data_IF_049313387509
#
_entry.id   IF_049313387509
#
_cell.length_a   1.000
_cell.length_b   1.000
_cell.length_c   1.000
_cell.angle_alpha   90.00
_cell.angle_beta   90.00
_cell.angle_gamma   90.00
#
_symmetry.space_group_name_H-M   'P 1'
#
loop_
_entity.id
_entity.type
_entity.pdbx_description
1 polymer ?
#
# COMPACT_ATOMS: atom_id res chain seq x y z
N UNK A 1 7.12 -7.93 -5.10
CA UNK A 1 5.45 -7.86 -4.91
C UNK A 1 4.94 -7.01 -4.37
N UNK A 2 3.85 -6.24 -4.94
CA UNK A 2 3.24 -5.37 -4.67
C UNK A 2 1.76 -5.20 -4.79
N UNK A 3 0.99 -4.89 -3.43
CA UNK A 3 -0.73 -5.18 -3.33
C UNK A 3 -1.13 -5.15 -4.25
N UNK A 4 -0.93 -3.85 -5.55
CA UNK A 4 -2.11 -3.55 -6.56
C UNK A 4 -1.84 -4.85 -7.30
N UNK A 5 -1.11 -6.16 -7.17
CA UNK A 5 -0.62 -6.91 -8.62
C UNK A 5 0.40 -6.28 -9.36
N UNK A 6 0.48 -4.58 -9.71
CA UNK A 6 1.52 -4.55 -10.80
C UNK A 6 2.61 -4.24 -10.27
N UNK A 7 3.49 -5.03 -11.42
CA UNK A 7 5.28 -4.78 -11.19
C UNK A 7 5.71 -3.23 -11.34
N UNK A 8 5.14 -2.05 -11.72
CA UNK A 8 5.31 -1.12 -12.46
C UNK A 8 4.66 0.08 -11.55
N UNK A 9 4.47 1.17 -11.30
CA UNK A 9 4.17 2.33 -10.82
C UNK A 9 3.24 2.71 -11.65
N UNK A 10 2.23 3.13 -11.37
CA UNK A 10 1.12 3.20 -12.93
C UNK A 10 1.65 5.15 -12.54
N UNK A 11 1.85 5.71 -13.82
CA UNK A 11 2.11 6.73 -14.14
C UNK A 11 1.24 7.74 -13.94
N UNK A 12 1.41 8.91 -13.04
CA UNK A 12 0.42 9.39 -12.50
C UNK A 12 -0.34 9.03 -11.54
N UNK A 13 -0.09 8.08 -11.14
CA UNK A 13 -0.97 7.10 -9.62
C UNK A 13 0.21 7.79 -8.25
N UNK A 14 -0.59 7.42 -7.29
CA UNK A 14 0.36 7.68 -5.77
C UNK A 14 1.85 7.41 -5.87
N UNK A 15 1.91 6.07 -6.53
CA UNK A 15 3.42 5.40 -6.42
C UNK A 15 4.54 5.94 -7.03
N UNK A 16 4.13 6.96 -8.48
CA UNK A 16 5.07 7.35 -9.07
C UNK A 16 5.14 8.82 -8.05
N UNK A 17 4.12 9.30 -7.74
CA UNK A 17 4.23 11.01 -7.19
C UNK A 17 5.26 10.60 -5.86
N UNK A 18 4.59 9.78 -4.87
CA UNK A 18 5.87 9.45 -3.98
C UNK A 18 7.56 9.54 -4.45
N UNK A 19 7.87 8.57 -5.62
CA UNK A 19 9.13 8.97 -6.23
C UNK A 19 9.89 9.85 -6.97
N UNK A 20 8.97 10.67 -7.28
CA UNK A 20 9.25 12.27 -7.55
C UNK A 20 9.63 12.93 -6.49
N UNK A 21 8.50 12.86 -5.15
CA UNK A 21 8.90 13.80 -3.86
C UNK A 21 10.47 13.18 -3.50
N UNK A 22 10.48 11.49 -3.03
CA UNK A 22 11.79 11.15 -3.13
C UNK A 22 12.92 11.79 -3.30
N UNK A 23 12.88 11.51 -5.26
CA UNK A 23 13.84 12.12 -5.56
C UNK A 23 13.70 13.92 -6.07
N UNK A 24 13.12 14.26 -5.75
CA UNK A 24 13.10 15.99 -5.15
C UNK A 24 13.62 16.13 -3.92
N UNK A 25 13.38 15.42 -2.67
CA UNK A 25 13.58 15.91 -1.57
C UNK A 25 15.26 15.35 -1.37
N UNK A 26 16.13 14.35 -2.12
CA UNK A 26 17.27 14.56 -2.06
C UNK A 26 18.05 15.85 -2.84
N UNK A 27 17.66 16.21 -3.24
CA UNK A 27 18.20 17.61 -3.91
C UNK A 27 17.48 18.69 -2.73
N UNK A 28 17.01 18.53 -1.84
CA UNK A 28 16.07 19.91 -1.20
C UNK A 28 16.82 20.15 0.11
N UNK A 29 17.37 21.04 0.23
CA UNK A 29 18.55 21.18 2.02
C UNK A 29 17.44 21.23 2.97
N UNK A 30 16.71 22.31 2.72
CA UNK A 30 15.73 22.43 3.59
C UNK A 30 15.02 21.83 4.04
N UNK A 31 14.66 20.90 5.11
CA UNK A 31 13.58 19.99 5.72
C UNK A 31 12.10 20.79 5.66
N UNK A 32 11.85 21.92 5.65
CA UNK A 32 10.87 22.86 5.79
C UNK A 32 10.77 22.94 4.55
N UNK A 33 11.46 22.19 3.31
CA UNK A 33 11.05 22.52 1.79
C UNK A 33 10.60 21.27 1.36
N UNK A 34 10.99 20.03 2.01
CA UNK A 34 10.84 18.76 1.52
C UNK A 34 9.19 18.74 1.17
N UNK A 35 9.01 17.83 0.49
CA UNK A 35 7.89 16.93 0.22
C UNK A 35 7.73 16.32 1.29
N UNK A 36 6.44 16.27 2.30
CA UNK A 36 5.90 15.09 3.20
C UNK A 36 5.11 13.92 3.01
N UNK A 37 5.18 13.42 4.09
CA UNK A 37 4.31 11.86 3.86
C UNK A 37 2.89 12.34 3.36
N UNK A 38 2.41 13.41 4.30
CA UNK A 38 1.22 14.15 4.48
C UNK A 38 1.12 15.00 2.63
N UNK A 39 1.54 15.30 2.23
CA UNK A 39 1.68 15.88 0.96
C UNK A 39 1.25 15.06 -0.27
N UNK A 40 1.78 13.97 0.13
CA UNK A 40 2.04 13.08 -0.99
C UNK A 40 0.47 12.03 -0.38
N UNK A 41 -0.06 11.79 0.03
CA UNK A 41 -1.25 11.38 0.51
C UNK A 41 -2.20 12.28 0.46
N UNK A 42 -2.39 13.50 -0.08
CA UNK A 42 -3.15 14.58 0.26
C UNK A 42 -4.56 14.03 -0.80
N UNK A 43 -4.19 13.51 -1.96
CA UNK A 43 -5.05 13.15 -3.13
C UNK A 43 -4.77 11.58 -3.18
N UNK A 44 -4.52 10.74 -2.48
CA UNK A 44 -4.77 9.30 -2.59
C UNK A 44 -5.82 8.39 -2.93
N UNK A 45 -6.79 9.22 -2.40
CA UNK A 45 -7.97 8.75 -2.71
C UNK A 45 -8.34 9.28 -3.90
N UNK A 46 -7.99 9.82 -5.11
CA UNK A 46 -8.40 10.62 -6.71
C UNK A 46 -7.36 9.75 -7.23
N UNK A 47 -6.14 9.12 -6.63
CA UNK A 47 -5.21 8.30 -7.88
C UNK A 47 -5.43 7.44 -7.46
N UNK A 48 -5.80 6.61 -6.27
CA UNK A 48 -6.04 5.16 -5.88
C UNK A 48 -6.93 4.52 -7.00
N UNK A 49 -7.39 3.38 -7.56
CA UNK A 49 -8.13 2.74 -8.23
C UNK A 49 -9.58 2.19 -7.10
N UNK A 50 -10.88 2.63 -7.80
CA UNK A 50 -11.81 2.47 -6.65
C UNK A 50 -12.09 1.47 -6.04
N UNK A 51 -12.33 0.97 -5.12
CA UNK A 51 -12.91 -0.53 -4.26
C UNK A 51 -13.15 -1.84 -5.05
N UNK A 52 -12.10 -2.43 -4.93
CA UNK A 52 -11.82 -3.91 -4.90
C UNK A 52 -12.27 -4.42 -4.22
N UNK A 53 -13.04 -5.88 -4.03
CA UNK A 53 -13.38 -6.64 -3.43
C UNK A 53 -11.86 -7.63 -2.65
N UNK A 54 -11.47 -7.48 -1.40
CA UNK A 54 -10.51 -8.26 -1.44
C UNK A 54 -10.62 -9.83 -1.27
N UNK A 55 -9.52 -10.07 -2.35
CA UNK A 55 -9.26 -11.79 -2.47
C UNK A 55 -8.52 -12.34 -1.88
N UNK A 56 -8.66 -13.83 -1.67
CA UNK A 56 -7.70 -14.64 -0.84
C UNK A 56 -6.44 -14.11 -1.19
N UNK A 57 -5.99 -14.31 -2.69
CA UNK A 57 -4.48 -13.47 -2.96
C UNK A 57 -3.76 -12.60 -2.85
N UNK A 58 -5.14 -11.39 -2.92
CA UNK A 58 -4.68 -10.25 -2.40
C UNK A 58 -4.11 -10.11 -0.58
N UNK A 59 -4.80 -11.50 0.10
CA UNK A 59 -4.59 -10.74 1.41
C UNK A 59 -3.69 -12.13 1.84
N UNK A 60 -3.01 -13.10 1.01
CA UNK A 60 -1.97 -13.64 0.81
C UNK A 60 -0.63 -13.18 0.72
N UNK A 61 -1.12 -11.83 -0.16
CA UNK A 61 0.38 -11.05 -0.68
C UNK A 61 0.73 -10.37 0.66
N UNK A 62 -0.31 -9.66 1.29
CA UNK A 62 -0.49 -8.94 2.79
C UNK A 62 0.88 -9.42 3.21
N UNK A 63 -0.18 -10.88 4.48
CA UNK A 63 0.51 -11.68 4.75
C UNK A 63 2.22 -11.94 4.62
N UNK A 64 2.28 -11.96 3.55
CA UNK A 64 3.44 -12.37 3.67
C UNK A 64 4.63 -11.01 3.33
N UNK A 65 3.95 -9.84 2.94
CA UNK A 65 4.59 -8.43 2.96
C UNK A 65 5.07 -8.43 4.30
N UNK A 66 3.86 -8.14 5.01
CA UNK A 66 4.26 -8.17 6.17
C UNK A 66 4.88 -9.14 7.43
N UNK A 67 5.02 -10.54 6.79
CA UNK A 67 5.70 -11.23 7.48
C UNK A 67 7.44 -10.88 7.09
N UNK A 68 7.21 -10.33 5.91
CA UNK A 68 8.92 -10.15 5.42
C UNK A 68 9.43 -8.95 6.19
N UNK A 69 8.79 -7.99 6.69
CA UNK A 69 8.96 -6.35 7.07
C UNK A 69 9.60 -6.74 8.11
N UNK A 70 9.33 -7.80 9.34
CA UNK A 70 8.70 -7.82 10.30
C UNK A 70 9.78 -9.04 10.71
N UNK A 71 10.98 -8.21 11.62
CA UNK A 71 12.29 -8.99 12.18
C UNK A 71 11.83 -10.26 13.09
N UNK A 72 10.67 -10.26 13.53
CA UNK A 72 10.31 -11.69 14.17
C UNK A 72 10.24 -12.72 13.48
N UNK A 73 9.69 -12.34 12.16
CA UNK A 73 9.17 -13.51 11.05
C UNK A 73 7.94 -13.78 11.53
N UNK A 74 7.39 -12.40 12.10
CA UNK A 74 5.71 -13.38 12.83
C UNK A 74 4.70 -11.86 11.98
N UNK A 75 3.12 -12.08 11.51
CA UNK A 75 2.42 -11.20 11.28
C UNK A 75 1.87 -10.36 12.51
N UNK A 76 1.35 -9.45 12.58
CA UNK A 76 0.94 -9.08 13.57
C UNK A 76 -0.50 -9.52 14.17
N UNK A 77 -0.66 -9.98 15.28
CA UNK A 77 -2.15 -9.85 16.04
C UNK A 77 -3.05 -8.93 15.51
N UNK A 78 -3.98 -8.84 14.90
CA UNK A 78 -5.29 -7.49 14.63
C UNK A 78 -4.48 -7.26 13.72
N UNK A 79 -3.38 -7.10 12.70
CA UNK A 79 -2.62 -5.99 12.07
C UNK A 79 -3.37 -6.50 10.65
N UNK A 80 -2.64 -5.86 9.35
CA UNK A 80 -3.43 -5.65 8.23
C UNK A 80 -3.51 -7.30 7.40
N UNK A 81 -2.26 -8.11 7.83
CA UNK A 81 -2.57 -9.18 6.85
C UNK A 81 -3.78 -9.82 7.69
N UNK A 82 -4.14 -9.67 8.90
CA UNK A 82 -5.29 -10.48 9.83
C UNK A 82 -6.23 -9.52 9.34
N UNK A 83 -6.40 -8.28 9.40
CA UNK A 83 -8.18 -8.09 8.39
C UNK A 83 -8.21 -7.96 7.30
N UNK A 84 -7.14 -8.37 6.46
CA UNK A 84 -7.23 -8.63 5.00
C UNK A 84 -7.74 -10.29 4.84
N UNK A 85 -7.11 -10.68 5.47
CA UNK A 85 -7.78 -12.61 5.66
C UNK A 85 -8.82 -12.35 6.12
N UNK A 86 -9.74 -11.77 7.08
CA UNK A 86 -10.76 -11.88 7.46
C UNK A 86 -12.25 -11.14 6.26
N UNK A 87 -11.55 -9.66 5.50
CA UNK A 87 -12.00 -9.45 4.36
C UNK A 87 -12.43 -10.39 3.40
N UNK A 88 -11.06 -11.34 3.09
CA UNK A 88 -11.48 -12.42 1.77
C UNK A 88 -12.21 -13.36 2.33
N UNK A 89 -11.97 -13.74 3.39
CA UNK A 89 -12.83 -14.73 3.64
C UNK A 89 -14.89 -14.11 3.33
N UNK A 90 -15.24 -13.02 4.30
CA UNK A 90 -16.40 -12.48 4.42
C UNK A 90 -16.63 -12.09 2.77
N UNK A 91 -16.04 -11.89 2.02
CA UNK A 91 -16.18 -11.13 0.42
C UNK A 91 -16.43 -13.04 -0.47
N UNK A 92 -15.51 -13.97 -0.12
CA UNK A 92 -15.77 -15.30 -0.07
C UNK A 92 -17.73 -15.87 0.06
N UNK A 93 -18.12 -15.67 1.11
CA UNK A 93 -19.57 -15.94 1.42
C UNK A 93 -20.71 -14.74 0.45
N UNK A 94 -20.13 -13.76 0.18
CA UNK A 94 -20.98 -12.79 -0.40
C UNK A 94 -20.30 -12.27 -1.69
N UNK A 95 -20.71 -12.89 -2.57
CA UNK A 95 -20.63 -12.52 -4.03
C UNK A 95 -21.19 -11.51 -4.50
N UNK A 96 -20.78 -10.26 -5.18
CA UNK A 96 -21.13 -9.10 -5.77
C UNK A 96 -21.44 -9.62 -6.98
#
# INVERSE_FOLDING_TARGET
MRATERNATLPGGIGSEAQSAATKNTRTMRFEDQTTLSDVLSDATLMLPKDKPVTREDADKVVAAELRNNPDMATTPGGVGAAMAAAARLNQYSPT
#
